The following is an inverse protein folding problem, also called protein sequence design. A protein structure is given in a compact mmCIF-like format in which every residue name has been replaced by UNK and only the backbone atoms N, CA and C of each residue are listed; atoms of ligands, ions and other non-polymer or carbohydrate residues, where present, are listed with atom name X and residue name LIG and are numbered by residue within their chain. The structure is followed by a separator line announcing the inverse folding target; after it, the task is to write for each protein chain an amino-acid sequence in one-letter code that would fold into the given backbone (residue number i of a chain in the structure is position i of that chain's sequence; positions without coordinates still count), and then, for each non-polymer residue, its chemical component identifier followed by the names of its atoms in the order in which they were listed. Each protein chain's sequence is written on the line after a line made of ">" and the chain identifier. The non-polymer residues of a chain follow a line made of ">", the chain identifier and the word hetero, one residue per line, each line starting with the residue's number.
data_IF_757336925609
#
_entry.id   IF_757336925609
#
_cell.length_a   1.000
_cell.length_b   1.000
_cell.length_c   1.000
_cell.angle_alpha   90.00
_cell.angle_beta   90.00
_cell.angle_gamma   90.00
#
_symmetry.space_group_name_H-M   'P 1'
#
loop_
_entity.id
_entity.type
_entity.pdbx_description
1 polymer ?
#
# COMPACT_ATOMS: atom_id res chain seq x y z
N UNK A 1 7.35 17.87 0.73
CA UNK A 1 7.81 16.15 1.04
C UNK A 1 8.84 15.93 2.20
N UNK A 2 8.24 15.51 3.02
CA UNK A 2 9.68 15.23 4.01
C UNK A 2 10.01 13.37 3.87
N UNK A 3 10.78 13.29 3.67
CA UNK A 3 11.57 11.48 3.85
C UNK A 3 11.00 11.29 5.26
N UNK A 4 10.32 11.70 5.95
CA UNK A 4 9.83 11.45 7.40
C UNK A 4 8.48 11.12 6.93
N UNK A 5 8.04 11.35 6.28
CA UNK A 5 6.33 10.75 5.71
C UNK A 5 6.73 9.64 5.22
N UNK A 6 7.94 8.93 4.18
CA UNK A 6 7.73 7.78 4.01
C UNK A 6 8.15 6.66 4.54
N UNK A 7 9.27 6.88 5.54
CA UNK A 7 9.59 6.81 7.00
C UNK A 7 8.37 5.90 7.67
N UNK A 8 6.92 7.06 7.73
CA UNK A 8 6.27 6.04 8.77
C UNK A 8 5.12 4.80 8.25
N UNK A 9 5.53 4.72 6.70
CA UNK A 9 4.62 3.58 5.94
C UNK A 9 6.16 2.56 5.54
N UNK A 10 6.99 2.78 6.03
CA UNK A 10 8.24 1.78 5.93
C UNK A 10 7.89 0.14 6.45
N UNK A 11 7.21 -0.19 7.95
CA UNK A 11 7.07 -1.12 8.02
C UNK A 11 6.04 -1.60 7.02
N UNK A 12 5.17 -1.33 6.07
CA UNK A 12 4.01 -2.27 4.93
C UNK A 12 5.14 -2.92 3.84
N UNK A 13 6.47 -2.33 3.65
CA UNK A 13 6.97 -3.36 2.77
C UNK A 13 8.46 -4.35 3.21
N UNK A 14 8.50 -3.80 4.80
CA UNK A 14 9.90 -4.10 5.23
C UNK A 14 9.19 -5.16 5.88
N UNK A 15 8.97 -5.14 7.66
CA UNK A 15 8.46 -5.97 8.42
C UNK A 15 7.23 -7.00 8.45
N UNK A 16 6.42 -5.73 7.88
CA UNK A 16 5.12 -6.50 8.29
C UNK A 16 4.18 -6.71 6.95
N UNK A 17 5.42 -6.64 5.95
CA UNK A 17 4.84 -7.60 4.49
C UNK A 17 3.92 -8.23 4.44
N UNK A 18 3.62 -9.42 4.89
CA UNK A 18 3.16 -10.55 5.22
C UNK A 18 1.37 -9.84 5.48
N UNK A 19 1.20 -9.65 6.20
CA UNK A 19 0.21 -8.62 6.97
C UNK A 19 -0.84 -7.51 5.97
N UNK A 20 0.28 -6.93 4.74
CA UNK A 20 -0.63 -6.25 3.58
C UNK A 20 -0.80 -6.51 2.24
N UNK A 21 -1.36 -6.25 1.67
CA UNK A 21 -1.83 -6.57 0.38
C UNK A 21 -2.45 -5.03 -0.46
N UNK A 22 -2.24 -5.56 -1.73
CA UNK A 22 -2.62 -4.34 -2.45
C UNK A 22 -3.61 -4.58 -3.27
N UNK A 23 -4.79 -4.19 -3.25
CA UNK A 23 -5.68 -4.24 -3.91
C UNK A 23 -5.96 -3.11 -5.13
N UNK A 24 -5.97 -4.40 -5.97
CA UNK A 24 -5.95 -2.98 -7.48
C UNK A 24 -7.62 -3.00 -7.84
N UNK A 25 -7.40 -1.65 -8.90
CA UNK A 25 -8.43 -0.64 -8.58
C UNK A 25 -8.56 -0.59 -9.79
N UNK A 26 -9.65 -0.06 -10.16
CA UNK A 26 -9.66 1.04 -11.57
C UNK A 26 -8.60 2.35 -11.52
N UNK A 27 -8.39 2.79 -10.57
CA UNK A 27 -7.63 4.05 -10.15
C UNK A 27 -5.97 3.78 -9.75
N UNK A 28 -5.77 2.08 -9.86
CA UNK A 28 -4.31 2.06 -9.37
C UNK A 28 -4.39 0.95 -8.06
N UNK A 29 -3.71 0.94 -7.27
CA UNK A 29 -3.23 0.00 -6.20
C UNK A 29 -3.96 0.50 -5.14
N UNK A 30 -4.10 -0.13 -3.89
CA UNK A 30 -4.62 0.48 -2.86
C UNK A 30 -3.92 -0.46 -1.27
N UNK A 31 -2.94 -0.06 -0.79
CA UNK A 31 -2.46 -0.73 0.65
C UNK A 31 -4.05 -0.96 1.30
N UNK A 32 -4.16 -2.29 1.92
CA UNK A 32 -5.12 -2.90 2.85
C UNK A 32 -4.36 -4.18 3.71
N UNK A 33 -4.85 -3.91 5.05
CA UNK A 33 -4.19 -5.01 5.75
C UNK A 33 -5.29 -5.71 5.87
N UNK A 34 -4.59 -7.22 6.06
CA UNK A 34 -5.54 -8.26 5.58
C UNK A 34 -6.35 -8.70 6.55
N UNK A 35 -7.57 -8.75 6.24
CA UNK A 35 -8.64 -8.81 7.24
C UNK A 35 -9.48 -7.76 8.04
N UNK A 36 -9.06 -6.92 7.78
CA UNK A 36 -9.94 -5.31 7.89
C UNK A 36 -10.90 -5.39 6.79
N UNK A 37 -12.04 -4.81 7.10
CA UNK A 37 -13.18 -4.61 6.01
C UNK A 37 -12.50 -3.24 5.17
N UNK A 38 -13.00 -3.26 3.63
CA UNK A 38 -12.12 -2.22 3.03
C UNK A 38 -11.92 -0.86 3.03
N UNK A 39 -11.34 -0.37 4.46
CA UNK A 39 -10.98 1.26 4.70
C UNK A 39 -9.61 1.00 4.32
N UNK A 40 -9.32 1.23 3.53
CA UNK A 40 -7.90 1.81 2.62
C UNK A 40 -7.45 2.52 3.95
N UNK A 41 -6.31 2.14 3.86
CA UNK A 41 -5.32 3.40 4.53
C UNK A 41 -5.01 4.37 3.54
N UNK A 42 -5.75 5.65 3.20
CA UNK A 42 -5.89 6.39 2.81
C UNK A 42 -4.52 7.60 2.68
N UNK A 43 -3.62 7.43 1.72
CA UNK A 43 -2.36 8.08 1.81
C UNK A 43 -3.14 9.41 0.61
N UNK A 44 -3.61 10.87 1.20
CA UNK A 44 -4.18 11.65 0.40
C UNK A 44 -3.17 12.37 -0.42
N UNK A 45 -1.56 12.37 -0.12
CA UNK A 45 -0.62 12.79 -0.93
C UNK A 45 -0.19 11.97 -1.95
N UNK A 46 -0.56 12.14 -3.25
CA UNK A 46 -1.02 10.95 -4.31
C UNK A 46 0.71 10.41 -4.79
N UNK A 47 1.32 11.72 -4.90
CA UNK A 47 2.51 11.28 -4.90
C UNK A 47 3.70 10.44 -4.00
N UNK A 48 2.89 10.78 -2.48
CA UNK A 48 3.23 9.40 -1.29
C UNK A 48 3.23 8.16 -1.61
N UNK A 49 1.41 8.25 -1.89
CA UNK A 49 1.13 7.17 -2.39
C UNK A 49 1.84 5.94 -3.36
N UNK A 50 2.28 6.82 -4.45
CA UNK A 50 2.74 6.27 -5.29
C UNK A 50 4.45 5.71 -5.58
N UNK A 51 4.95 5.98 -4.43
CA UNK A 51 6.58 6.22 -3.85
C UNK A 51 6.29 4.73 -2.66
N UNK A 52 5.28 4.24 -1.74
CA UNK A 52 4.52 3.80 -0.88
C UNK A 52 4.20 2.27 -1.94
N UNK A 53 3.09 2.39 -2.93
CA UNK A 53 2.69 1.23 -3.51
C UNK A 53 4.17 1.06 -4.28
N UNK A 54 4.97 1.44 -5.37
CA UNK A 54 6.32 0.81 -5.99
C UNK A 54 6.78 0.58 -4.98
N UNK A 55 7.13 0.60 -3.83
CA UNK A 55 7.99 0.18 -3.13
C UNK A 55 7.35 -1.13 -2.48
N UNK A 56 6.25 -1.68 -2.13
CA UNK A 56 5.43 -2.24 -1.70
C UNK A 56 5.39 -3.61 -3.04
N UNK A 57 5.30 -2.84 -4.20
CA UNK A 57 5.31 -4.32 -5.42
C UNK A 57 6.79 -4.48 -5.33
N UNK A 58 7.75 -3.91 -5.29
CA UNK A 58 9.09 -4.23 -5.73
C UNK A 58 9.84 -5.25 -4.09
N UNK A 59 8.99 -4.85 -3.21
CA UNK A 59 9.18 -6.36 -2.21
C UNK A 59 8.28 -7.22 -1.91
N UNK A 60 7.78 -7.19 -3.20
CA UNK A 60 6.72 -7.96 -3.10
C UNK A 60 5.38 -8.40 -2.47
N UNK A 61 4.82 -7.57 -1.52
CA UNK A 61 3.57 -7.50 -1.26
C UNK A 61 2.55 -8.13 -2.46
N UNK A 62 1.62 -9.08 -1.59
CA UNK A 62 0.61 -9.77 -2.59
C UNK A 62 -0.20 -8.93 -3.33
N UNK A 63 -0.68 -8.51 -4.49
CA UNK A 63 -1.67 -8.25 -5.09
C UNK A 63 -2.81 -8.76 -5.28
N UNK A 64 -3.92 -8.15 -5.08
CA UNK A 64 -5.26 -8.95 -5.21
C UNK A 64 -6.16 -8.04 -5.73
N UNK A 65 -6.67 -8.89 -7.17
CA UNK A 65 -8.11 -7.99 -7.66
C UNK A 65 -9.19 -7.83 -7.22
N UNK A 66 -9.99 -6.69 -6.92
CA UNK A 66 -11.30 -6.90 -6.96
C UNK A 66 -12.34 -7.08 -7.89
N UNK A 67 -12.89 -8.25 -7.30
CA UNK A 67 -13.92 -8.49 -8.55
C UNK A 67 -14.46 -7.07 -9.07
N UNK A 68 -15.15 -6.56 -10.23
CA UNK A 68 -15.82 -6.01 -10.83
C UNK A 68 -16.98 -5.98 -10.76
#
# INVERSE_FOLDING_TARGET
>A
MSDRDLLAYEPMWTTERDRWELHQTSLGYLPILKGDPPMAELICDDGLADQVIAKMLAAGVAVVALPD
#
